data_IF_188126190950
#
_entry.id   IF_188126190950
#
_cell.length_a   1.000
_cell.length_b   1.000
_cell.length_c   1.000
_cell.angle_alpha   90.00
_cell.angle_beta   90.00
_cell.angle_gamma   90.00
#
_symmetry.space_group_name_H-M   'P 1'
#
loop_
_entity.id
_entity.type
_entity.pdbx_description
1 polymer ?
#
# COMPACT_ATOMS: atom_id res chain seq x y z
N UNK A 1 5.78 12.81 -25.23
CA UNK A 1 7.47 12.35 -25.22
C UNK A 1 7.52 11.18 -25.43
N UNK A 2 8.38 10.67 -26.27
CA UNK A 2 8.78 9.71 -26.64
C UNK A 2 9.86 8.77 -26.12
N UNK A 3 9.39 7.81 -25.49
CA UNK A 3 10.38 7.01 -24.71
C UNK A 3 11.06 5.38 -25.31
N UNK A 4 12.37 5.43 -25.68
CA UNK A 4 12.73 4.07 -25.78
C UNK A 4 13.23 3.19 -24.56
N UNK A 5 12.99 1.78 -25.05
CA UNK A 5 13.20 0.76 -24.06
C UNK A 5 13.96 -0.33 -24.60
N UNK A 6 14.85 -1.18 -23.83
CA UNK A 6 14.91 -2.28 -24.00
C UNK A 6 14.45 -3.46 -24.31
N UNK A 7 14.69 -4.64 -24.93
CA UNK A 7 14.23 -6.25 -25.43
C UNK A 7 13.60 -6.93 -23.77
N UNK A 8 14.19 -6.41 -22.74
CA UNK A 8 13.38 -6.40 -21.10
C UNK A 8 12.42 -5.68 -20.82
N UNK A 9 11.86 -5.00 -21.50
CA UNK A 9 11.23 -3.75 -20.93
C UNK A 9 11.72 -2.43 -20.23
N UNK A 10 12.73 -2.27 -19.70
CA UNK A 10 13.04 -0.99 -19.66
C UNK A 10 13.38 0.07 -19.85
N UNK A 11 13.25 0.89 -18.94
CA UNK A 11 13.22 2.41 -19.61
C UNK A 11 14.85 3.06 -20.05
N UNK A 12 15.32 2.79 -21.33
CA UNK A 12 16.38 3.24 -21.73
C UNK A 12 16.48 5.34 -22.05
N UNK A 13 15.42 5.62 -22.21
CA UNK A 13 15.72 6.83 -22.77
C UNK A 13 14.03 7.90 -22.63
N UNK A 14 13.78 8.95 -21.83
CA UNK A 14 12.67 9.88 -21.94
C UNK A 14 13.48 11.14 -23.27
N UNK A 15 12.30 10.91 -24.41
CA UNK A 15 12.62 12.45 -24.89
C UNK A 15 11.44 13.39 -24.76
N UNK A 16 11.40 14.74 -24.74
CA UNK A 16 10.33 15.83 -24.96
C UNK A 16 9.81 16.06 -26.16
N UNK A 17 8.40 16.90 -26.85
CA UNK A 17 8.26 16.89 -27.83
C UNK A 17 9.11 17.41 -29.32
N UNK A 18 10.27 17.98 -28.67
CA UNK A 18 10.85 18.71 -29.98
C UNK A 18 12.07 17.89 -30.01
N UNK A 19 12.19 16.07 -29.52
CA UNK A 19 13.05 15.27 -29.66
C UNK A 19 14.20 15.37 -28.75
N UNK A 20 14.53 16.81 -28.06
CA UNK A 20 15.49 16.62 -26.79
C UNK A 20 15.30 15.44 -25.46
N UNK A 21 16.50 14.72 -25.42
CA UNK A 21 16.45 14.13 -23.99
C UNK A 21 16.26 14.11 -23.25
N UNK A 22 15.48 14.23 -22.36
CA UNK A 22 14.88 14.42 -21.01
C UNK A 22 15.86 13.82 -19.85
N UNK A 23 15.69 12.57 -20.31
CA UNK A 23 16.57 11.12 -19.23
C UNK A 23 17.39 10.43 -20.08
N UNK A 24 18.19 9.79 -19.92
CA UNK A 24 18.65 8.20 -20.26
C UNK A 24 19.19 7.53 -19.34
N UNK A 25 18.81 6.35 -19.51
CA UNK A 25 18.66 5.96 -17.96
C UNK A 25 19.80 4.15 -18.61
N UNK A 26 20.90 3.50 -17.83
CA UNK A 26 21.19 2.14 -17.76
C UNK A 26 21.31 1.42 -16.92
N UNK A 27 21.18 -0.22 -16.89
CA UNK A 27 20.85 -1.14 -15.73
C UNK A 27 22.10 -2.25 -15.59
N UNK A 28 22.22 -2.70 -14.20
CA UNK A 28 22.75 -3.55 -14.08
C UNK A 28 21.90 -4.92 -14.59
N UNK A 29 23.07 -6.20 -14.61
CA UNK A 29 22.59 -7.52 -14.98
C UNK A 29 21.48 -8.11 -14.05
N UNK A 30 21.40 -7.72 -13.50
CA UNK A 30 19.93 -7.69 -11.82
C UNK A 30 18.37 -6.85 -11.94
N UNK A 31 18.76 -6.26 -13.37
CA UNK A 31 17.73 -5.30 -13.65
C UNK A 31 17.77 -3.80 -12.54
N UNK A 32 18.19 -3.57 -11.81
CA UNK A 32 18.76 -2.19 -11.03
C UNK A 32 19.32 -1.26 -11.82
N UNK A 33 18.60 -0.51 -11.84
CA UNK A 33 19.08 1.16 -12.79
C UNK A 33 20.74 1.58 -11.85
N UNK A 34 21.76 1.14 -13.15
CA UNK A 34 23.00 1.76 -12.93
C UNK A 34 23.60 2.65 -12.62
N UNK A 35 23.03 3.60 -14.05
CA UNK A 35 23.08 5.14 -14.55
C UNK A 35 21.86 6.12 -14.63
N UNK A 36 22.27 7.08 -14.50
CA UNK A 36 21.08 8.26 -15.04
C UNK A 36 21.56 9.58 -15.56
N UNK A 37 22.00 9.79 -17.19
CA UNK A 37 22.22 10.73 -17.67
C UNK A 37 21.06 12.09 -17.55
N UNK A 38 21.09 13.34 -17.26
CA UNK A 38 20.04 14.46 -17.39
C UNK A 38 20.96 15.37 -17.49
N UNK A 39 20.84 16.53 -18.47
CA UNK A 39 21.30 17.49 -18.76
C UNK A 39 22.97 17.51 -18.78
N UNK A 40 23.17 16.31 -19.27
CA UNK A 40 24.87 15.61 -19.81
C UNK A 40 25.52 15.62 -17.83
N UNK A 41 24.73 16.00 -17.24
CA UNK A 41 25.38 14.75 -15.72
C UNK A 41 25.02 13.13 -15.49
N UNK A 42 25.77 12.85 -15.17
CA UNK A 42 25.31 11.26 -15.02
C UNK A 42 25.91 10.98 -13.73
N UNK A 43 25.07 10.44 -13.35
CA UNK A 43 24.57 9.90 -11.63
C UNK A 43 24.51 8.26 -11.79
N UNK A 44 25.08 7.80 -10.78
CA UNK A 44 25.26 6.24 -10.48
C UNK A 44 24.87 5.87 -9.07
N UNK A 45 23.99 4.69 -9.53
CA UNK A 45 23.14 4.12 -8.23
C UNK A 45 23.96 3.12 -7.52
N UNK A 46 23.75 3.34 -5.90
CA UNK A 46 24.46 1.71 -5.28
C UNK A 46 23.51 1.38 -4.20
N UNK A 47 23.54 0.14 -4.44
CA UNK A 47 22.21 -0.53 -3.47
C UNK A 47 22.66 -1.17 -2.62
N UNK A 48 22.19 -1.90 -1.36
CA UNK A 48 22.33 -2.74 -0.42
C UNK A 48 21.28 -3.83 -1.21
N UNK A 49 21.09 -5.01 -1.80
CA UNK A 49 20.40 -5.90 -1.74
C UNK A 49 19.58 -5.15 -2.83
N UNK A 50 18.32 -4.83 -2.72
CA UNK A 50 17.02 -3.81 -3.84
C UNK A 50 16.69 -2.17 -3.33
N UNK A 51 17.76 -1.73 -2.08
CA UNK A 51 17.88 -0.88 -1.18
C UNK A 51 18.55 0.09 -1.84
N UNK A 52 17.96 1.13 -2.25
CA UNK A 52 18.62 2.20 -2.73
C UNK A 52 19.74 3.02 -1.42
N UNK A 53 21.51 2.62 -1.72
CA UNK A 53 22.18 3.20 0.01
C UNK A 53 22.46 4.43 -0.75
N UNK A 54 23.03 4.80 -1.78
CA UNK A 54 23.60 5.49 -2.32
C UNK A 54 23.54 6.20 -3.55
N UNK A 55 24.13 7.51 -3.90
CA UNK A 55 24.23 8.26 -5.31
C UNK A 55 25.12 8.91 -5.47
N UNK A 56 26.17 9.04 -6.49
CA UNK A 56 27.41 8.95 -6.90
C UNK A 56 27.23 10.19 -8.02
N UNK A 57 28.18 11.16 -8.05
CA UNK A 57 28.17 11.51 -9.77
C UNK A 57 29.26 11.11 -10.54
N UNK A 58 29.84 11.47 -11.47
CA UNK A 58 30.94 10.43 -12.47
C UNK A 58 32.68 10.38 -11.27
N UNK A 59 32.80 11.72 -10.88
CA UNK A 59 34.02 11.63 -9.98
C UNK A 59 33.45 11.03 -8.62
N UNK A 60 32.58 10.41 -8.68
CA UNK A 60 32.55 8.98 -7.41
C UNK A 60 32.18 9.90 -6.07
N UNK A 61 32.09 11.37 -5.93
CA UNK A 61 31.35 12.33 -4.95
C UNK A 61 29.50 11.81 -4.67
N UNK A 62 29.73 12.04 -3.47
CA UNK A 62 28.13 11.28 -2.60
C UNK A 62 27.30 12.87 -3.39
N UNK A 63 26.24 12.19 -3.79
CA UNK A 63 25.27 13.37 -4.23
C UNK A 63 23.77 13.39 -3.00
N UNK A 64 23.55 11.87 -2.88
CA UNK A 64 22.82 11.39 -1.24
C UNK A 64 23.18 10.29 -1.26
N UNK A 65 23.07 9.72 0.29
CA UNK A 65 23.14 8.59 0.81
C UNK A 65 21.50 8.88 2.11
N UNK A 66 21.20 6.69 2.12
CA UNK A 66 19.99 6.70 2.78
C UNK A 66 20.41 5.75 3.21
N UNK A 67 19.27 5.37 4.33
CA UNK A 67 19.06 4.85 4.87
C UNK A 67 17.89 3.82 5.39
N UNK A 68 17.26 2.60 5.77
CA UNK A 68 16.25 2.03 5.32
C UNK A 68 15.45 1.09 6.55
N UNK A 69 14.37 1.70 6.89
CA UNK A 69 14.01 0.83 8.44
C UNK A 69 12.86 0.00 7.97
N UNK A 70 12.62 -1.09 8.32
CA UNK A 70 11.66 -1.76 7.69
C UNK A 70 10.78 -2.04 6.48
N UNK A 71 11.74 -1.49 5.32
CA UNK A 71 11.07 -1.15 3.64
C UNK A 71 10.47 -0.31 3.81
N UNK A 72 10.94 0.93 4.81
CA UNK A 72 11.18 2.67 4.38
C UNK A 72 12.17 3.31 4.48
N UNK A 73 12.09 4.29 3.82
CA UNK A 73 13.34 5.52 4.03
C UNK A 73 13.24 5.69 5.30
N UNK A 74 14.38 5.85 5.72
CA UNK A 74 15.01 6.41 7.23
C UNK A 74 15.60 7.58 7.81
N UNK A 75 16.71 7.76 6.62
CA UNK A 75 17.30 9.11 6.59
C UNK A 75 17.86 9.37 5.57
N UNK A 76 17.82 10.65 5.45
CA UNK A 76 18.90 11.25 4.16
C UNK A 76 19.87 11.66 4.29
N UNK A 77 21.15 11.55 3.73
CA UNK A 77 22.29 12.47 3.88
C UNK A 77 23.17 12.84 2.38
N UNK A 78 23.19 14.31 2.56
CA UNK A 78 23.41 15.22 1.71
C UNK A 78 24.97 15.18 1.27
N UNK A 79 25.33 15.36 0.24
CA UNK A 79 26.41 15.53 -0.53
C UNK A 79 27.94 15.92 0.85
N UNK A 80 27.32 17.10 1.36
CA UNK A 80 27.96 17.61 2.00
C UNK A 80 27.99 17.30 3.69
N UNK A 81 27.41 16.26 3.99
CA UNK A 81 27.52 14.95 5.00
C UNK A 81 26.28 15.34 6.17
N UNK A 82 25.68 16.46 6.05
CA UNK A 82 24.22 16.89 6.79
C UNK A 82 23.38 15.42 6.65
N UNK A 83 22.70 15.30 8.03
CA UNK A 83 21.88 13.76 7.84
C UNK A 83 20.58 14.27 8.41
N UNK A 84 19.42 13.92 7.17
CA UNK A 84 17.66 14.78 7.63
C UNK A 84 17.51 13.09 7.89
N UNK A 85 16.35 13.45 8.19
CA UNK A 85 15.31 11.98 8.88
C UNK A 85 13.91 11.86 8.34
N UNK A 86 13.37 10.90 7.36
CA UNK A 86 12.63 10.99 7.14
C UNK A 86 10.75 10.88 7.73
N UNK A 87 10.30 11.18 7.83
CA UNK A 87 8.70 10.87 8.84
C UNK A 87 8.22 10.46 7.58
N UNK A 88 7.49 9.56 7.45
CA UNK A 88 6.55 8.32 6.86
C UNK A 88 5.19 8.39 7.24
N UNK A 89 4.27 8.20 5.84
CA UNK A 89 2.96 7.22 6.64
C UNK A 89 2.98 6.02 6.75
N UNK A 90 1.50 5.30 6.97
CA UNK A 90 1.41 4.33 7.29
C UNK A 90 2.03 3.40 5.67
N UNK A 91 1.83 4.22 4.80
CA UNK A 91 2.44 3.36 3.63
C UNK A 91 4.05 3.55 3.13
N UNK A 92 3.99 4.11 3.42
CA UNK A 92 5.96 4.68 3.85
C UNK A 92 5.94 5.88 3.14
N UNK A 93 4.79 6.65 2.38
CA UNK A 93 4.92 8.21 1.97
C UNK A 93 5.53 8.83 2.35
N UNK A 94 6.68 9.16 1.92
CA UNK A 94 7.51 10.70 2.83
C UNK A 94 6.37 11.75 2.66
N UNK A 95 6.10 12.57 4.00
CA UNK A 95 5.26 13.36 4.02
C UNK A 95 5.76 14.67 4.77
N UNK A 96 7.12 14.61 5.56
CA UNK A 96 8.06 15.25 5.80
C UNK A 96 9.31 14.92 6.29
N UNK A 97 10.53 16.01 5.88
CA UNK A 97 11.77 15.48 6.64
C UNK A 97 12.06 16.34 7.73
N UNK A 98 13.00 16.10 8.66
CA UNK A 98 13.60 16.85 9.52
C UNK A 98 14.52 16.85 10.24
N UNK A 99 15.07 17.54 10.43
CA UNK A 99 16.98 18.05 10.97
C UNK A 99 17.05 17.26 12.59
N UNK A 100 18.31 17.33 12.81
CA UNK A 100 18.41 16.35 14.01
C UNK A 100 17.71 17.39 15.39
N UNK A 101 17.47 18.70 15.51
CA UNK A 101 16.79 18.93 16.18
C UNK A 101 14.97 18.71 16.04
N UNK A 102 14.89 17.88 14.78
CA UNK A 102 13.02 17.86 14.76
C UNK A 102 12.41 19.00 14.29
N UNK A 103 13.12 19.48 13.65
CA UNK A 103 12.42 21.23 12.66
C UNK A 103 12.22 20.68 11.00
N UNK A 104 11.47 21.21 11.11
CA UNK A 104 11.03 20.36 9.15
C UNK A 104 11.05 21.23 8.58
N UNK A 105 12.62 20.20 7.45
CA UNK A 105 13.08 21.15 6.02
C UNK A 105 12.39 20.49 5.51
N UNK A 106 11.47 19.48 5.01
CA UNK A 106 10.54 19.66 3.81
C UNK A 106 9.14 19.17 4.09
N UNK A 107 8.29 19.17 3.31
CA UNK A 107 6.72 19.06 3.55
C UNK A 107 6.39 18.21 2.05
N UNK A 108 5.55 17.74 2.38
CA UNK A 108 5.14 16.52 0.80
C UNK A 108 3.72 16.18 1.09
N UNK A 109 2.70 16.91 -0.18
CA UNK A 109 1.54 15.64 -0.28
C UNK A 109 0.88 15.38 -1.32
N UNK A 110 0.55 14.13 -1.43
CA UNK A 110 -0.30 13.36 -2.98
C UNK A 110 -1.10 12.91 -2.42
N UNK A 111 -1.72 12.92 -3.88
CA UNK A 111 -3.01 12.02 -3.27
C UNK A 111 -3.21 10.54 -3.42
N UNK A 112 -3.75 9.43 -3.39
CA UNK A 112 -4.01 8.33 -3.14
C UNK A 112 -2.70 7.80 -4.49
N UNK A 113 -3.03 8.22 -5.69
CA UNK A 113 -2.63 7.70 -6.55
C UNK A 113 -0.76 7.83 -6.42
N UNK A 114 -0.53 8.80 -5.31
CA UNK A 114 1.18 9.17 -5.51
C UNK A 114 1.25 11.01 -6.90
N UNK A 115 0.05 11.10 -6.80
CA UNK A 115 0.49 12.43 -7.51
C UNK A 115 0.92 13.47 -6.90
N UNK A 116 2.21 14.49 -6.87
CA UNK A 116 2.54 15.48 -5.74
C UNK A 116 1.43 16.45 -5.96
N UNK A 117 0.95 16.88 -4.63
CA UNK A 117 -0.40 18.02 -4.80
C UNK A 117 0.50 19.42 -4.10
N UNK A 118 1.43 19.16 -3.60
CA UNK A 118 2.12 20.37 -2.82
C UNK A 118 3.80 19.71 -2.39
N UNK A 119 4.46 20.31 -2.79
CA UNK A 119 6.27 20.25 -2.17
C UNK A 119 6.66 21.61 -1.49
N UNK A 120 7.83 21.78 -0.57
CA UNK A 120 8.34 22.88 0.07
C UNK A 120 9.34 21.71 0.48
N UNK A 121 10.44 22.29 0.03
CA UNK A 121 11.91 21.90 0.17
C UNK A 121 12.75 23.07 0.56
N UNK A 122 13.33 23.32 1.97
CA UNK A 122 14.90 24.08 1.94
C UNK A 122 15.68 23.56 1.32
N UNK A 123 16.67 24.42 0.62
CA UNK A 123 18.08 24.37 0.21
C UNK A 123 18.67 23.06 0.15
N UNK A 124 18.52 22.36 1.54
CA UNK A 124 19.72 21.07 1.85
C UNK A 124 18.72 20.09 2.05
N UNK A 125 18.15 19.95 1.22
CA UNK A 125 16.70 18.46 1.27
C UNK A 125 16.31 18.65 -0.29
N UNK A 126 16.38 19.89 -0.70
CA UNK A 126 15.95 20.22 -2.35
C UNK A 126 16.33 19.30 -3.18
N UNK A 127 16.12 18.17 -4.05
CA UNK A 127 16.35 17.69 -5.01
C UNK A 127 16.28 16.37 -4.48
N UNK A 128 16.09 15.61 -3.31
CA UNK A 128 16.12 14.50 -2.36
C UNK A 128 15.13 13.83 -3.47
N UNK A 129 15.60 12.07 -3.78
CA UNK A 129 14.35 11.48 -4.63
C UNK A 129 13.41 11.03 -4.37
N UNK A 130 13.53 10.39 -2.89
CA UNK A 130 12.42 9.09 -2.23
C UNK A 130 11.48 9.79 -1.81
N UNK A 131 9.58 9.20 -2.06
CA UNK A 131 9.07 10.65 -1.73
C UNK A 131 7.89 9.12 -1.57
N UNK A 132 6.58 9.35 -2.33
CA UNK A 132 5.39 8.33 -2.18
C UNK A 132 6.00 7.16 -2.19
N UNK A 133 5.26 6.25 -1.07
CA UNK A 133 5.87 4.98 -0.75
C UNK A 133 7.33 4.65 -0.80
N UNK A 134 8.18 5.37 -0.69
CA UNK A 134 9.77 5.34 -0.51
C UNK A 134 10.44 5.13 -2.24
N UNK A 135 9.57 5.01 -2.79
CA UNK A 135 9.70 5.16 -4.34
C UNK A 135 10.89 6.28 -4.72
N UNK A 136 11.96 5.91 -5.48
CA UNK A 136 12.64 7.00 -6.48
C UNK A 136 11.62 7.96 -7.54
N UNK A 137 12.02 8.94 -7.13
CA UNK A 137 10.48 10.32 -8.25
C UNK A 137 12.03 10.73 -9.34
N UNK A 138 11.87 10.35 -10.62
CA UNK A 138 12.59 11.31 -11.23
C UNK A 138 11.50 12.61 -11.60
N UNK A 139 12.04 14.02 -11.11
CA UNK A 139 11.54 15.11 -11.46
C UNK A 139 11.49 15.74 -12.77
N UNK A 140 12.35 15.16 -13.66
CA UNK A 140 12.43 15.62 -15.04
C UNK A 140 11.52 14.37 -16.14
N UNK A 141 11.71 13.14 -15.41
CA UNK A 141 9.92 12.53 -16.65
C UNK A 141 9.19 12.68 -15.69
N UNK A 142 8.96 13.09 -14.41
CA UNK A 142 7.63 12.72 -13.54
C UNK A 142 7.15 11.79 -13.28
N UNK A 143 8.04 10.23 -13.29
CA UNK A 143 7.62 9.01 -13.13
C UNK A 143 8.31 8.61 -11.96
N UNK A 144 7.53 7.28 -11.47
CA UNK A 144 8.74 7.34 -10.34
C UNK A 144 9.16 5.56 -10.49
N UNK A 145 10.46 5.53 -10.32
CA UNK A 145 10.93 4.58 -10.43
C UNK A 145 10.88 3.47 -9.85
N UNK A 146 10.15 1.86 -9.35
CA UNK A 146 10.03 1.13 -9.15
C UNK A 146 10.77 -0.38 -9.22
N UNK A 147 12.29 0.28 -9.89
CA UNK A 147 12.86 -1.14 -10.46
C UNK A 147 12.56 -1.86 -11.69
N UNK A 148 11.63 -2.26 -11.53
CA UNK A 148 11.27 -3.52 -12.27
C UNK A 148 10.63 -2.54 -13.88
N UNK A 149 10.38 -1.97 -13.32
CA UNK A 149 8.99 -0.66 -14.21
C UNK A 149 9.02 0.92 -13.73
N UNK A 150 8.73 1.79 -14.39
CA UNK A 150 8.25 3.05 -14.07
C UNK A 150 6.34 3.35 -14.29
N UNK A 151 6.35 3.68 -12.78
CA UNK A 151 4.62 4.00 -12.68
C UNK A 151 4.68 5.69 -13.14
N UNK A 152 3.54 5.74 -13.74
CA UNK A 152 3.43 7.41 -13.96
C UNK A 152 1.99 7.34 -12.38
N UNK A 153 2.20 8.67 -12.16
CA UNK A 153 0.95 9.30 -10.79
C UNK A 153 -0.05 10.11 -11.44
N UNK A 154 0.33 10.70 -12.84
CA UNK A 154 -0.59 11.44 -13.21
C UNK A 154 -2.13 10.25 -14.07
N UNK A 155 -1.49 9.32 -14.94
CA UNK A 155 -2.20 7.72 -15.50
C UNK A 155 -2.82 7.19 -14.54
N UNK A 156 -2.10 7.10 -13.32
CA UNK A 156 -2.25 5.99 -12.26
C UNK A 156 -1.54 4.16 -12.81
N UNK A 157 -1.25 4.30 -13.30
CA UNK A 157 -0.77 3.23 -14.20
C UNK A 157 1.01 3.00 -14.19
N UNK A 158 1.57 2.02 -14.58
CA UNK A 158 2.71 1.30 -15.32
C UNK A 158 2.99 2.50 -16.51
N UNK A 159 4.17 2.45 -16.60
CA UNK A 159 4.31 3.21 -18.17
C UNK A 159 4.99 1.85 -19.34
N UNK A 160 5.31 0.78 -18.70
CA UNK A 160 5.85 -0.64 -19.19
C UNK A 160 4.62 -1.71 -18.69
N UNK A 161 4.58 -3.03 -20.07
CA UNK A 161 3.90 -3.99 -19.89
C UNK A 161 4.26 -5.09 -18.56
N UNK A 162 3.86 -5.27 -17.65
CA UNK A 162 3.94 -6.55 -16.73
C UNK A 162 4.03 -7.74 -17.11
N UNK A 163 5.55 -8.35 -17.30
CA UNK A 163 6.02 -9.47 -17.13
C UNK A 163 5.17 -10.79 -17.16
N UNK A 164 4.88 -10.62 -15.83
CA UNK A 164 3.37 -11.60 -15.47
C UNK A 164 2.03 -11.30 -16.56
N UNK A 165 1.88 -12.36 -16.96
CA UNK A 165 0.56 -12.69 -17.69
C UNK A 165 -0.51 -12.66 -16.92
N UNK A 166 -0.77 -12.45 -15.84
CA UNK A 166 -1.91 -12.81 -14.88
C UNK A 166 -2.26 -13.75 -14.45
N UNK A 167 -3.25 -13.57 -13.49
CA UNK A 167 -3.96 -15.05 -13.07
C UNK A 167 -5.82 -15.27 -14.14
N UNK A 168 -5.92 -16.47 -14.28
CA UNK A 168 -6.79 -16.45 -15.21
C UNK A 168 -8.60 -16.48 -14.17
N UNK A 169 -8.43 -16.24 -12.93
CA UNK A 169 -9.16 -16.64 -11.84
C UNK A 169 -9.22 -15.03 -11.45
N UNK A 170 -8.03 -14.19 -11.72
CA UNK A 170 -8.37 -13.24 -11.54
C UNK A 170 -8.34 -11.39 -12.38
N UNK A 171 -9.57 -10.90 -12.38
CA UNK A 171 -9.44 -10.05 -13.86
C UNK A 171 -8.70 -8.89 -13.32
N UNK A 172 -8.24 -8.62 -12.54
CA UNK A 172 -7.56 -7.37 -12.37
C UNK A 172 -6.16 -7.71 -12.49
N UNK A 173 -5.43 -9.17 -12.53
CA UNK A 173 -4.01 -9.37 -12.64
C UNK A 173 -4.37 -9.36 -14.91
N UNK A 174 -5.31 -9.33 -14.99
CA UNK A 174 -5.54 -9.20 -16.71
C UNK A 174 -4.48 -8.32 -16.92
N UNK A 175 -4.69 -7.36 -16.42
CA UNK A 175 -4.12 -5.74 -16.68
C UNK A 175 -2.54 -5.81 -16.82
N UNK A 176 -1.63 -5.61 -17.35
CA UNK A 176 -0.79 -5.63 -17.07
C UNK A 176 -0.14 -4.06 -17.07
N UNK A 177 -0.57 -3.38 -16.79
CA UNK A 177 -0.48 -1.91 -16.07
C UNK A 177 -1.01 -1.56 -15.11
N UNK A 178 -1.55 -2.32 -14.15
CA UNK A 178 -2.23 -1.82 -12.77
C UNK A 178 -1.04 -1.48 -11.72
N UNK A 179 -1.46 -0.62 -11.20
CA UNK A 179 -0.66 -0.53 -9.86
C UNK A 179 -1.52 -0.81 -8.52
N UNK A 180 -0.67 -1.31 -7.92
CA UNK A 180 -1.35 -1.74 -6.75
C UNK A 180 -2.65 -2.58 -6.52
N UNK A 181 -3.14 -3.28 -7.41
CA UNK A 181 -3.98 -3.89 -7.81
C UNK A 181 -5.59 -2.69 -7.71
N UNK A 182 -5.19 -1.33 -8.11
CA UNK A 182 -6.33 -0.37 -8.48
C UNK A 182 -6.71 0.00 -6.95
N UNK A 183 -5.81 -0.30 -5.88
CA UNK A 183 -6.61 0.09 -4.55
C UNK A 183 -5.16 0.43 -4.17
N UNK A 184 -4.73 1.87 -4.41
CA UNK A 184 -3.80 3.22 -3.64
C UNK A 184 -3.48 2.34 -1.89
N UNK A 185 -4.48 3.21 -1.44
CA UNK A 185 -4.41 2.80 -0.07
C UNK A 185 -4.32 1.80 1.00
N UNK A 186 -4.56 0.52 0.11
CA UNK A 186 -4.42 -0.61 1.01
C UNK A 186 -2.90 -1.26 0.58
N UNK A 187 -2.92 -1.00 -0.87
CA UNK A 187 -1.53 -1.81 -1.44
C UNK A 187 -0.29 -0.86 -1.87
N UNK A 188 1.07 -1.35 -1.61
CA UNK A 188 2.27 -0.67 -2.58
C UNK A 188 2.66 -1.73 -3.18
N UNK A 189 3.52 -1.44 -4.15
CA UNK A 189 4.09 -2.22 -5.04
C UNK A 189 5.70 -2.03 -5.16
N UNK A 190 6.64 -2.32 -4.01
CA UNK A 190 8.00 -2.10 -3.30
C UNK A 190 9.11 -2.99 -4.55
N UNK A 191 8.39 -3.66 -5.93
CA UNK A 191 9.97 -4.03 -6.71
C UNK A 191 9.32 -3.50 -7.97
N UNK A 192 7.69 -3.30 -8.57
CA UNK A 192 7.11 -3.16 -9.35
C UNK A 192 7.38 -4.03 -10.59
N UNK A 193 6.86 -5.66 -9.26
CA UNK A 193 6.24 -6.79 -9.88
C UNK A 193 5.21 -7.25 -9.44
N UNK A 194 4.69 -6.91 -8.12
CA UNK A 194 3.84 -7.41 -7.64
C UNK A 194 3.26 -6.72 -5.98
N UNK A 195 1.93 -6.18 -6.29
CA UNK A 195 1.27 -5.70 -4.95
C UNK A 195 1.44 -6.24 -3.87
N UNK A 196 1.82 -5.63 -2.74
CA UNK A 196 1.71 -5.43 -1.19
C UNK A 196 0.90 -5.02 -0.50
N UNK A 197 0.33 -6.11 0.05
CA UNK A 197 -1.11 -5.85 1.46
C UNK A 197 -0.11 -4.81 2.19
N UNK A 198 -0.37 -3.62 2.87
CA UNK A 198 -0.47 -2.64 3.75
C UNK A 198 -0.97 -3.74 5.22
N UNK A 199 0.26 -4.03 6.23
CA UNK A 199 0.01 -4.35 7.81
C UNK A 199 0.50 -3.66 8.33
N UNK A 200 -0.84 -2.78 8.94
CA UNK A 200 -0.83 -2.12 10.32
C UNK A 200 -0.29 -2.69 11.35
N UNK A 201 0.11 -3.98 12.13
CA UNK A 201 0.34 -4.75 12.80
C UNK A 201 -1.09 -4.98 13.89
N UNK A 202 -1.82 -3.95 13.53
CA UNK A 202 -2.95 -4.63 14.47
C UNK A 202 -3.73 -5.68 13.65
N UNK A 203 -2.97 -7.06 14.38
CA UNK A 203 -4.84 -7.95 13.99
C UNK A 203 -5.37 -7.80 15.64
N UNK A 204 -6.20 -7.29 15.56
CA UNK A 204 -7.56 -6.95 16.53
C UNK A 204 -8.24 -7.96 16.52
N UNK A 205 -8.02 -8.64 17.93
CA UNK A 205 -8.89 -9.96 17.80
C UNK A 205 -10.46 -9.59 18.99
N UNK A 206 -11.24 -9.35 18.73
CA UNK A 206 -12.61 -9.06 19.14
C UNK A 206 -13.46 -10.15 19.66
N UNK A 207 -13.45 -10.28 21.05
CA UNK A 207 -13.89 -11.60 22.00
C UNK A 207 -14.89 -10.83 22.57
N UNK A 208 -15.85 -12.16 22.60
CA UNK A 208 -17.30 -11.68 22.71
C UNK A 208 -17.63 -13.09 23.65
N UNK A 209 -18.44 -12.86 24.63
CA UNK A 209 -18.55 -13.85 25.76
C UNK A 209 -20.30 -14.05 25.25
N UNK A 210 -21.03 -15.14 24.28
CA UNK A 210 -22.34 -15.54 24.62
C UNK A 210 -22.76 -16.73 25.05
N UNK A 211 -23.61 -16.39 26.59
CA UNK A 211 -23.55 -17.55 27.51
C UNK A 211 -22.47 -17.67 27.69
N UNK A 212 -22.00 -19.31 27.78
CA UNK A 212 -20.91 -20.26 27.97
C UNK A 212 -20.16 -19.93 27.02
N UNK A 213 -20.09 -19.90 25.82
CA UNK A 213 -19.46 -19.93 24.56
C UNK A 213 -18.48 -18.67 24.11
N UNK A 214 -17.36 -18.93 24.20
CA UNK A 214 -16.43 -17.55 23.52
C UNK A 214 -16.26 -17.08 22.15
N UNK A 215 -16.39 -16.42 21.38
CA UNK A 215 -16.45 -16.71 20.05
C UNK A 215 -15.59 -15.25 20.06
N UNK A 216 -14.14 -15.23 19.01
CA UNK A 216 -13.46 -14.90 18.75
C UNK A 216 -13.39 -14.71 16.96
N UNK A 217 -13.62 -12.88 16.73
CA UNK A 217 -13.36 -12.76 15.59
C UNK A 217 -11.65 -12.08 15.08
N UNK A 218 -11.15 -12.50 14.05
CA UNK A 218 -9.79 -11.80 14.09
C UNK A 218 -10.39 -10.79 12.69
N UNK A 219 -9.66 -9.71 12.82
CA UNK A 219 -10.00 -8.76 12.14
C UNK A 219 -8.89 -8.16 11.73
N UNK A 220 -8.66 -7.60 10.43
CA UNK A 220 -7.67 -7.60 9.41
C UNK A 220 -8.15 -5.67 9.35
N UNK A 221 -7.46 -4.77 10.60
CA UNK A 221 -7.57 -3.50 9.90
C UNK A 221 -6.56 -3.22 8.84
N UNK A 222 -7.21 -2.65 7.97
CA UNK A 222 -6.46 -2.06 6.77
C UNK A 222 -6.45 -0.65 6.80
N UNK A 223 -5.55 -0.15 5.98
CA UNK A 223 -5.53 1.53 6.36
C UNK A 223 -7.08 2.12 5.42
N UNK A 224 -7.48 1.80 4.58
CA UNK A 224 -9.05 1.84 3.73
C UNK A 224 -9.71 1.75 5.02
N UNK A 225 -10.05 0.60 5.42
CA UNK A 225 -11.19 0.26 6.94
C UNK A 225 -11.04 1.41 7.55
N UNK A 226 -9.26 2.14 8.08
CA UNK A 226 -9.81 2.88 9.20
C UNK A 226 -10.07 4.33 8.54
N UNK A 227 -9.53 4.66 7.19
CA UNK A 227 -10.03 5.97 6.93
C UNK A 227 -11.54 6.28 6.70
N UNK A 228 -11.95 5.44 6.10
CA UNK A 228 -13.97 5.16 6.07
C UNK A 228 -14.69 5.34 7.21
N UNK A 229 -13.71 4.67 8.27
CA UNK A 229 -14.82 5.14 9.53
C UNK A 229 -14.43 6.06 9.97
N UNK A 230 -13.19 7.18 9.45
CA UNK A 230 -13.12 8.73 10.35
C UNK A 230 -12.25 8.44 11.28
N UNK A 231 -11.49 7.48 11.50
CA UNK A 231 -10.83 7.21 12.61
C UNK A 231 -9.20 7.61 12.24
N UNK A 232 -8.61 7.92 11.38
CA UNK A 232 -7.51 8.87 10.58
C UNK A 232 -6.64 7.94 10.97
N UNK A 233 -5.26 8.28 10.35
CA UNK A 233 -4.22 7.49 10.21
C UNK A 233 -2.94 8.20 10.80
N UNK A 234 -2.69 8.38 11.72
CA UNK A 234 -1.47 9.11 12.37
C UNK A 234 -0.43 7.69 13.18
N UNK A 235 0.58 7.48 13.24
CA UNK A 235 1.20 6.39 13.82
C UNK A 235 2.15 7.49 14.95
N UNK A 236 1.26 7.37 16.06
CA UNK A 236 2.48 7.71 17.27
C UNK A 236 1.36 6.84 18.70
N UNK A 237 1.96 6.69 19.55
CA UNK A 237 1.79 5.49 20.72
C UNK A 237 0.42 5.72 21.55
N UNK A 238 -0.77 6.90 20.90
CA UNK A 238 -1.72 7.09 21.62
C UNK A 238 -2.89 6.26 20.53
N UNK A 239 -2.94 5.95 18.94
CA UNK A 239 -3.37 5.61 18.17
C UNK A 239 -4.11 4.19 18.22
N UNK A 240 -3.22 3.23 18.90
CA UNK A 240 -3.83 2.33 19.37
C UNK A 240 -5.61 2.00 20.40
N UNK A 241 -5.19 2.47 21.33
CA UNK A 241 -6.47 2.41 22.65
C UNK A 241 -7.87 2.89 21.45
N UNK A 242 -7.37 4.23 20.98
CA UNK A 242 -8.66 5.00 20.28
C UNK A 242 -9.25 4.08 19.09
N UNK A 243 -8.71 2.98 18.50
CA UNK A 243 -9.03 2.67 17.20
C UNK A 243 -9.57 1.58 17.85
N UNK A 244 -9.39 0.86 19.21
CA UNK A 244 -10.18 -0.09 19.70
C UNK A 244 -11.59 0.52 20.39
N UNK A 245 -11.50 1.43 20.77
CA UNK A 245 -12.82 1.64 21.38
C UNK A 245 -13.75 2.14 20.17
N UNK A 246 -13.39 2.80 19.33
CA UNK A 246 -14.13 3.19 17.75
C UNK A 246 -14.65 1.87 17.38
N UNK A 247 -14.11 0.60 16.59
CA UNK A 247 -14.14 -0.35 16.59
C UNK A 247 -15.02 -1.56 16.97
N UNK A 248 -15.03 -0.97 18.48
CA UNK A 248 -15.83 -2.15 19.62
C UNK A 248 -17.53 -1.06 19.42
N UNK A 249 -17.27 0.19 18.94
CA UNK A 249 -18.60 0.51 18.73
C UNK A 249 -19.73 0.00 17.80
N UNK A 250 -18.97 -0.12 16.65
CA UNK A 250 -19.01 0.31 15.31
C UNK A 250 -19.31 -1.70 15.15
N UNK A 251 -18.72 -2.70 15.41
CA UNK A 251 -18.59 -3.98 15.15
C UNK A 251 -19.58 -4.32 16.10
N UNK A 252 -20.11 -3.61 17.17
CA UNK A 252 -21.01 -4.37 18.04
C UNK A 252 -22.18 -4.51 17.81
N UNK A 253 -23.03 -3.86 16.66
CA UNK A 253 -24.16 -3.87 16.11
C UNK A 253 -24.18 -5.53 15.62
N UNK A 254 -23.24 -5.32 14.52
CA UNK A 254 -22.65 -6.50 13.58
C UNK A 254 -22.22 -7.84 14.32
N UNK A 255 -21.93 -8.21 15.24
CA UNK A 255 -21.56 -8.84 16.14
C UNK A 255 -22.83 -9.24 16.91
N UNK A 256 -23.90 -8.54 17.65
CA UNK A 256 -25.09 -8.91 17.75
C UNK A 256 -25.80 -9.42 16.76
N UNK A 257 -25.94 -9.17 15.57
CA UNK A 257 -26.52 -9.55 14.32
C UNK A 257 -25.83 -11.36 13.97
N UNK A 258 -24.85 -11.55 13.98
CA UNK A 258 -24.25 -13.08 13.93
C UNK A 258 -24.29 -13.72 14.78
N UNK A 259 -24.31 -13.32 16.41
CA UNK A 259 -24.62 -13.97 17.80
C UNK A 259 -26.11 -14.91 17.88
N UNK A 260 -27.09 -13.52 17.25
CA UNK A 260 -28.58 -14.13 17.17
C UNK A 260 -28.85 -14.90 16.49
N UNK A 261 -27.80 -14.75 15.84
CA UNK A 261 -27.93 -16.03 14.17
C UNK A 261 -27.51 -17.55 14.69
N UNK A 262 -26.02 -17.46 15.17
CA UNK A 262 -25.85 -18.74 15.96
C UNK A 262 -25.92 -19.26 17.07
N UNK A 263 -27.47 -18.75 17.93
CA UNK A 263 -27.57 -18.88 19.06
C UNK A 263 -29.15 -19.41 18.36
N UNK A 264 -29.78 -18.94 16.88
CA UNK A 264 -30.94 -19.40 16.71
C UNK A 264 -30.49 -20.67 16.03
N UNK A 265 -29.40 -21.25 15.45
CA UNK A 265 -29.08 -22.61 14.25
C UNK A 265 -28.97 -23.56 15.96
N UNK A 266 -28.16 -23.10 16.98
CA UNK A 266 -28.23 -24.17 18.54
C UNK A 266 -29.56 -24.57 18.81
N UNK A 267 -30.56 -23.30 18.54
CA UNK A 267 -31.75 -23.52 19.42
C UNK A 267 -32.71 -24.61 18.54
N UNK A 268 -32.17 -24.32 17.46
CA UNK A 268 -33.14 -25.18 16.18
C UNK A 268 -32.35 -26.77 16.52
N UNK A 269 -31.41 -26.75 16.60
CA UNK A 269 -30.31 -28.35 16.15
C UNK A 269 -30.82 -29.03 17.49
N UNK A 270 -31.18 -27.94 18.63
CA UNK A 270 -31.69 -29.10 19.98
C UNK A 270 -32.86 -29.02 19.89
N UNK A 271 -34.35 -28.05 19.56
CA UNK A 271 -35.24 -28.80 19.64
C UNK A 271 -35.39 -29.60 18.29
N UNK A 272 -34.77 -29.97 17.51
CA UNK A 272 -34.75 -30.93 16.03
C UNK A 272 -34.43 -31.96 17.03
N UNK A 273 -33.75 -32.27 17.84
CA UNK A 273 -33.29 -33.75 18.66
C UNK A 273 -34.05 -33.87 19.64
N UNK A 274 -34.72 -32.75 20.61
CA UNK A 274 -36.04 -33.09 20.93
C UNK A 274 -37.43 -33.32 21.11
N UNK A 275 -37.59 -33.06 19.85
CA UNK A 275 -39.21 -33.22 19.00
C UNK A 275 -39.08 -34.13 18.05
N UNK A 276 -40.34 -35.33 17.73
CA UNK A 276 -40.57 -35.55 16.44
C UNK A 276 -40.59 -35.13 15.26
N UNK A 277 -39.93 -35.70 14.08
CA UNK A 277 -39.82 -34.93 12.43
C UNK A 277 -41.12 -34.49 11.99
N UNK A 278 -42.38 -34.74 12.20
CA UNK A 278 -43.78 -33.78 12.03
C UNK A 278 -44.27 -32.85 12.88
N UNK A 279 -43.62 -33.06 14.36
CA UNK A 279 -43.63 -31.96 15.77
C UNK A 279 -42.89 -30.93 14.82
N UNK A 280 -41.57 -30.96 15.07
CA UNK A 280 -41.01 -30.03 14.17
C UNK A 280 -40.69 -29.43 13.16
N UNK A 281 -41.42 -29.76 11.90
CA UNK A 281 -41.65 -29.22 10.95
C UNK A 281 -43.56 -28.41 11.12
N UNK A 282 -44.29 -29.01 11.98
CA UNK A 282 -45.80 -28.07 12.34
C UNK A 282 -44.82 -27.25 12.68
N UNK A 283 -44.34 -26.69 14.29
CA UNK A 283 -43.73 -25.77 14.68
C UNK A 283 -42.94 -24.51 13.61
N UNK A 284 -42.17 -25.47 12.80
CA UNK A 284 -41.33 -24.51 11.89
C UNK A 284 -42.20 -24.22 10.29
N UNK A 285 -43.48 -24.30 10.62
CA UNK A 285 -44.05 -24.13 9.37
C UNK A 285 -44.21 -22.56 9.11
N UNK A 286 -44.04 -21.93 7.99
CA UNK A 286 -43.74 -20.50 8.13
C UNK A 286 -42.28 -19.71 8.12
N UNK A 287 -41.32 -20.71 8.18
CA UNK A 287 -40.05 -20.17 8.58
C UNK A 287 -39.52 -20.85 6.96
N UNK A 288 -38.69 -20.02 6.00
CA UNK A 288 -38.42 -20.59 4.80
C UNK A 288 -37.29 -20.83 5.04
N UNK A 289 -36.34 -22.27 5.57
CA UNK A 289 -35.77 -22.49 5.45
C UNK A 289 -34.45 -23.06 4.14
N UNK A 290 -35.37 -22.53 3.11
CA UNK A 290 -34.90 -22.65 1.85
C UNK A 290 -34.38 -21.70 0.85
N UNK A 291 -34.75 -20.77 1.52
CA UNK A 291 -33.97 -19.72 1.48
C UNK A 291 -32.48 -20.01 1.60
N UNK A 292 -31.45 -20.39 1.55
CA UNK A 292 -29.93 -20.90 1.93
C UNK A 292 -29.56 -19.48 2.25
N UNK A 293 -29.89 -19.12 3.58
CA UNK A 293 -30.12 -18.26 4.81
C UNK A 293 -28.33 -17.58 4.70
N UNK A 294 -27.66 -17.18 4.08
CA UNK A 294 -26.66 -16.57 4.70
C UNK A 294 -25.55 -17.15 5.04
N UNK A 295 -25.16 -18.48 5.39
CA UNK A 295 -24.23 -19.49 5.86
C UNK A 295 -22.96 -19.28 5.78
N UNK A 296 -22.31 -18.40 5.38
CA UNK A 296 -20.86 -18.66 4.89
C UNK A 296 -20.17 -19.02 5.51
N UNK A 297 -19.55 -20.27 5.36
CA UNK A 297 -18.79 -20.94 5.94
C UNK A 297 -17.37 -19.68 6.03
N UNK A 298 -16.97 -19.31 7.11
CA UNK A 298 -15.60 -18.55 7.03
C UNK A 298 -16.41 -17.18 6.98
N UNK A 299 -16.46 -16.41 7.40
CA UNK A 299 -16.58 -14.89 7.42
C UNK A 299 -15.14 -14.26 7.38
N UNK A 300 -14.63 -14.23 6.49
CA UNK A 300 -13.83 -12.96 5.70
C UNK A 300 -15.13 -12.26 4.92
N UNK A 301 -14.45 -11.39 5.72
CA UNK A 301 -15.27 -10.13 4.69
C UNK A 301 -14.52 -9.86 3.62
N UNK A 302 -15.12 -10.09 2.56
CA UNK A 302 -14.57 -10.64 1.33
C UNK A 302 -14.85 -8.75 0.57
N UNK A 303 -13.43 -8.14 0.51
CA UNK A 303 -13.26 -6.95 0.12
C UNK A 303 -14.99 -6.27 -0.43
N UNK A 304 -15.04 -5.50 0.28
CA UNK A 304 -16.25 -4.13 0.43
C UNK A 304 -15.86 -3.52 -1.01
N UNK A 305 -16.23 -3.54 -1.82
CA UNK A 305 -16.23 -3.37 -3.13
C UNK A 305 -17.39 -1.54 -2.84
N UNK A 306 -16.69 -0.37 -2.72
CA UNK A 306 -17.44 0.70 -2.83
C UNK A 306 -17.27 1.38 -4.41
N UNK A 307 -18.56 1.05 -5.13
CA UNK A 307 -18.42 2.05 -6.55
C UNK A 307 -18.63 3.03 -5.75
N UNK A 308 -17.98 4.28 -6.54
CA UNK A 308 -17.45 5.60 -6.63
C UNK A 308 -19.13 6.46 -6.07
#
# INVERSE_FOLDING_TARGET
>A
SLSTWDGEGRLLSVKDVNGNTVASFTYRPDGLRETKTVNGVTYHYHYDGSDLIRITNDNGQTVWAFTWANGKPNTVTSGNGDTFYYVTNYRGDVVRIIDENGATVANYSYDPWGKVMSVSENAEVTGQPLGYAGYYYDRETKLYYLQARYYDPETARFVSRDQYRGDLNNSISQNAYVYSNNNPVNFTDPSGYWSKTINLGFNSYIKVNVGWQKISLAINLTPGFLISTGIGLILGAGAGAVVARYLKWYLYPILANAIFTKVAEEIVKRLAQKVSKATFRKITKGYNWTKKSIFYKTFQIPNLMFRY
#
